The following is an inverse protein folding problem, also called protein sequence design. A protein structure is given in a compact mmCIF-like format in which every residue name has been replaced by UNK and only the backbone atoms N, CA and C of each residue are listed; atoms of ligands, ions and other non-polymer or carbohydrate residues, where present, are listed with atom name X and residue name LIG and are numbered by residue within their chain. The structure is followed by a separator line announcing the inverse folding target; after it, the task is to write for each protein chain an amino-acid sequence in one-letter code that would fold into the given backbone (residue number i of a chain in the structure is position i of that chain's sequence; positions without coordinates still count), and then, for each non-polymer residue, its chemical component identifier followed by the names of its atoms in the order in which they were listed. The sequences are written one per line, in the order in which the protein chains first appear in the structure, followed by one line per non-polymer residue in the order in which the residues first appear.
data_IF_409880022626
#
_entry.id   IF_409880022626
#
_cell.length_a   1.000
_cell.length_b   1.000
_cell.length_c   1.000
_cell.angle_alpha   90.00
_cell.angle_beta   90.00
_cell.angle_gamma   90.00
#
_symmetry.space_group_name_H-M   'P 1'
#
loop_
_entity.id
_entity.type
_entity.pdbx_description
1 polymer ?
#
# COMPACT_ATOMS: atom_id res chain seq x y z
N UNK A 1 -4.18 -14.31 6.20
CA UNK A 1 -2.60 -14.12 6.18
C UNK A 1 -2.07 -15.46 6.37
N UNK A 2 -0.62 -15.05 6.32
CA UNK A 2 0.48 -15.93 6.59
C UNK A 2 1.52 -15.57 6.86
N UNK A 3 1.90 -15.51 8.47
CA UNK A 3 3.50 -15.04 9.00
C UNK A 3 4.51 -16.58 8.55
N UNK A 4 4.64 -17.64 8.08
CA UNK A 4 5.05 -18.89 8.21
C UNK A 4 5.63 -18.90 6.71
N UNK A 5 5.58 -18.14 5.89
CA UNK A 5 5.72 -18.20 3.83
C UNK A 5 4.77 -19.21 3.56
N UNK A 6 3.30 -19.16 4.49
CA UNK A 6 2.14 -20.52 3.71
C UNK A 6 1.70 -21.43 4.56
N UNK A 7 2.56 -21.72 5.39
CA UNK A 7 2.37 -23.34 5.89
C UNK A 7 0.92 -23.41 6.58
N UNK A 8 1.08 -22.05 7.29
CA UNK A 8 -0.63 -21.79 7.85
C UNK A 8 -1.44 -20.34 7.15
N UNK A 9 -2.48 -20.41 7.47
CA UNK A 9 -3.56 -19.18 7.01
C UNK A 9 -4.43 -19.12 7.72
N UNK A 10 -4.17 -18.55 8.96
CA UNK A 10 -5.17 -18.11 10.09
C UNK A 10 -6.27 -16.90 9.60
N UNK A 11 -7.68 -17.07 9.51
CA UNK A 11 -8.35 -16.28 8.87
C UNK A 11 -8.56 -14.57 10.14
N UNK A 12 -8.65 -13.38 9.66
CA UNK A 12 -8.63 -12.46 9.83
C UNK A 12 -9.76 -12.70 10.93
N UNK A 13 -10.48 -11.58 12.10
CA UNK A 13 -11.05 -11.18 12.64
C UNK A 13 -12.25 -10.43 11.82
N UNK A 14 -13.46 -10.80 11.48
CA UNK A 14 -14.35 -9.60 11.23
C UNK A 14 -13.96 -7.84 11.85
N UNK A 15 -14.18 -6.96 10.74
CA UNK A 15 -13.75 -5.66 11.04
C UNK A 15 -12.52 -5.44 11.35
N UNK A 16 -11.60 -6.44 11.31
CA UNK A 16 -9.80 -5.86 11.02
C UNK A 16 -9.63 -4.77 10.17
N UNK A 17 -9.16 -3.51 10.50
CA UNK A 17 -8.13 -3.19 10.33
C UNK A 17 -7.20 -3.41 8.83
N UNK A 18 -7.18 -3.29 7.74
CA UNK A 18 -6.25 -3.60 7.00
C UNK A 18 -5.56 -2.50 6.60
N UNK A 19 -4.53 -1.88 5.98
CA UNK A 19 -3.53 -0.90 5.42
C UNK A 19 -4.12 -1.08 4.05
N UNK A 20 -4.78 -0.07 3.00
CA UNK A 20 -5.09 0.14 1.80
C UNK A 20 -3.40 0.59 0.77
N UNK A 21 -2.60 0.66 1.32
CA UNK A 21 -1.50 1.21 0.99
C UNK A 21 -1.42 2.76 0.44
N UNK A 22 -2.25 3.60 0.64
CA UNK A 22 -2.31 4.55 -0.13
C UNK A 22 -2.18 5.64 1.28
N UNK A 23 -1.02 6.58 0.92
CA UNK A 23 -0.78 7.60 1.98
C UNK A 23 -0.98 9.17 1.82
N UNK A 24 -0.84 9.74 2.68
CA UNK A 24 -0.44 11.19 1.94
C UNK A 24 0.48 11.82 2.82
N UNK A 25 1.36 12.69 2.30
CA UNK A 25 2.61 12.92 2.95
C UNK A 25 2.68 14.51 2.87
N UNK A 26 3.33 15.27 3.82
CA UNK A 26 3.98 16.44 3.25
C UNK A 26 5.53 16.23 3.00
N UNK A 27 5.72 17.46 2.45
CA UNK A 27 6.95 17.19 1.70
C UNK A 27 8.25 16.76 2.26
N UNK A 28 8.21 16.88 3.41
CA UNK A 28 9.61 16.37 4.74
C UNK A 28 9.45 14.92 4.46
N UNK A 29 8.54 13.82 3.83
CA UNK A 29 8.62 12.44 3.80
C UNK A 29 9.56 12.14 2.57
N UNK A 30 10.25 12.90 1.85
CA UNK A 30 11.11 12.93 0.68
C UNK A 30 12.68 12.94 1.19
N UNK A 31 12.31 13.93 1.88
CA UNK A 31 14.39 14.22 2.96
C UNK A 31 14.22 13.11 3.93
N UNK A 32 13.36 12.35 4.06
CA UNK A 32 13.87 11.43 5.16
C UNK A 32 13.77 9.94 4.50
N UNK A 33 13.16 9.97 3.43
CA UNK A 33 13.55 8.88 2.42
C UNK A 33 14.81 8.62 1.89
N UNK A 34 15.36 9.71 1.43
CA UNK A 34 16.72 10.22 0.90
C UNK A 34 17.68 9.71 1.83
N UNK A 35 17.47 9.82 2.81
CA UNK A 35 18.56 9.90 4.09
C UNK A 35 18.87 8.87 4.29
N UNK A 36 17.59 7.63 4.79
CA UNK A 36 17.62 6.43 4.65
C UNK A 36 18.10 5.38 3.69
N UNK A 37 17.80 5.98 2.54
CA UNK A 37 18.13 4.96 1.66
C UNK A 37 19.16 4.19 1.01
N UNK A 38 20.16 5.01 1.23
CA UNK A 38 21.57 5.04 1.04
C UNK A 38 22.07 3.96 2.46
N UNK A 39 22.09 3.86 3.58
CA UNK A 39 21.58 2.75 4.34
C UNK A 39 21.37 1.25 4.19
N UNK A 40 19.91 1.74 3.92
CA UNK A 40 18.51 0.87 3.28
C UNK A 40 20.06 -0.36 2.84
N UNK A 41 20.00 0.63 1.44
CA UNK A 41 21.33 -0.35 0.33
C UNK A 41 22.72 -0.63 0.38
N UNK A 42 22.97 -0.51 1.49
CA UNK A 42 24.59 -1.06 2.29
C UNK A 42 24.19 -2.08 2.82
N UNK A 43 22.93 -2.41 3.59
CA UNK A 43 22.50 -3.23 4.38
C UNK A 43 21.83 -4.44 3.52
N UNK A 44 21.44 -3.96 2.78
CA UNK A 44 20.27 -5.09 1.74
C UNK A 44 20.81 -5.38 0.70
N UNK A 45 22.02 -4.51 0.41
CA UNK A 45 23.15 -5.59 -0.46
C UNK A 45 24.11 -6.97 -0.08
N UNK A 46 24.48 -6.35 1.27
CA UNK A 46 25.31 -7.66 2.03
C UNK A 46 24.05 -8.79 2.64
N UNK A 47 22.57 -8.57 2.83
CA UNK A 47 22.05 -9.45 3.57
C UNK A 47 21.13 -10.41 2.79
N UNK A 48 20.34 -9.50 1.45
CA UNK A 48 19.22 -10.20 0.66
C UNK A 48 19.39 -9.36 -0.75
N UNK A 49 20.82 -9.29 -1.28
CA UNK A 49 20.92 -8.04 -2.46
C UNK A 49 19.49 -8.95 -3.41
N UNK A 50 18.73 -9.64 -3.66
CA UNK A 50 17.85 -10.42 -4.67
C UNK A 50 16.60 -10.09 -4.81
N UNK A 51 16.68 -9.72 -3.39
CA UNK A 51 14.62 -9.93 -2.86
C UNK A 51 14.38 -8.29 -1.73
N UNK A 52 15.75 -7.63 -1.79
CA UNK A 52 15.53 -6.77 -0.86
C UNK A 52 14.35 -5.28 -1.38
N UNK A 53 13.60 -4.94 -0.80
CA UNK A 53 12.70 -4.40 -0.65
C UNK A 53 12.98 -3.02 0.23
N UNK A 54 12.88 -1.41 -0.12
CA UNK A 54 12.58 -0.44 0.32
C UNK A 54 11.08 -0.18 0.65
N UNK A 55 10.41 -0.92 1.42
CA UNK A 55 9.24 -0.43 2.06
C UNK A 55 8.65 0.99 2.59
N UNK A 56 8.09 1.59 1.85
CA UNK A 56 7.64 3.27 2.34
C UNK A 56 6.48 2.60 3.90
N UNK A 57 5.80 1.74 4.68
CA UNK A 57 5.50 1.55 5.64
C UNK A 57 6.59 0.99 6.24
N UNK A 58 8.09 0.85 6.31
CA UNK A 58 8.81 0.55 7.60
C UNK A 58 9.48 1.89 8.14
N UNK A 59 9.47 2.50 6.98
CA UNK A 59 10.08 4.16 6.87
C UNK A 59 9.27 5.23 7.57
N UNK A 60 7.80 4.51 8.08
CA UNK A 60 6.97 5.41 8.45
C UNK A 60 7.13 4.92 9.79
N UNK A 61 7.09 3.74 10.28
CA UNK A 61 7.56 3.13 11.47
C UNK A 61 8.58 3.46 12.33
N UNK A 62 9.70 3.34 11.61
CA UNK A 62 11.47 4.02 12.13
C UNK A 62 10.70 5.10 12.48
N UNK A 63 10.28 6.50 11.79
CA UNK A 63 9.59 7.84 11.92
C UNK A 63 8.90 7.96 13.04
N UNK A 64 7.84 6.67 13.16
CA UNK A 64 6.86 6.72 14.98
C UNK A 64 8.25 6.24 15.65
N UNK A 65 8.70 5.14 15.41
CA UNK A 65 9.58 5.06 17.15
C UNK A 65 10.74 6.32 17.45
N UNK A 66 11.20 6.73 15.92
CA UNK A 66 11.83 8.24 16.71
C UNK A 66 11.31 9.36 17.07
N UNK A 67 9.65 9.02 17.03
CA UNK A 67 8.93 10.42 17.18
C UNK A 67 8.70 11.49 16.66
N UNK A 68 9.33 11.46 15.30
CA UNK A 68 9.48 12.39 13.94
C UNK A 68 7.95 12.29 13.23
N UNK A 69 7.05 11.63 13.43
CA UNK A 69 6.07 11.65 12.41
C UNK A 69 4.92 11.26 13.54
N UNK A 70 3.82 11.66 12.82
CA UNK A 70 2.29 11.07 13.83
C UNK A 70 1.50 10.39 12.27
N UNK A 71 0.88 9.09 12.53
CA UNK A 71 -0.01 8.98 11.32
C UNK A 71 -1.55 8.79 11.93
N UNK A 72 -2.25 9.62 11.14
CA UNK A 72 -3.84 9.00 11.21
C UNK A 72 -4.17 8.55 10.42
N UNK A 73 -4.80 7.36 10.70
CA UNK A 73 -5.76 6.29 9.85
C UNK A 73 -6.92 6.89 9.83
N UNK A 74 -7.15 7.01 8.36
CA UNK A 74 -8.72 7.29 7.92
C UNK A 74 -9.60 6.43 7.16
N UNK A 75 -10.62 5.90 7.93
CA UNK A 75 -11.13 4.54 7.38
C UNK A 75 -12.10 5.14 5.96
N UNK A 76 -11.43 3.87 4.84
CA UNK A 76 -12.56 4.27 3.77
C UNK A 76 -13.49 2.95 4.08
N UNK A 77 -14.94 3.17 3.50
CA UNK A 77 -15.78 2.22 3.39
C UNK A 77 -15.66 1.54 2.06
N UNK A 78 -14.75 2.04 0.98
CA UNK A 78 -14.75 1.56 -0.36
C UNK A 78 -14.33 -0.01 -0.84
N UNK A 79 -14.63 -0.51 -1.35
CA UNK A 79 -13.99 -1.88 -2.08
C UNK A 79 -12.93 -1.81 -2.53
N UNK A 80 -11.79 -2.14 -2.72
CA UNK A 80 -10.03 -2.08 -3.06
C UNK A 80 -10.49 -3.35 -4.23
N UNK A 81 -9.60 -2.94 -5.39
CA UNK A 81 -9.61 -3.66 -6.37
C UNK A 81 -8.26 -3.72 -6.94
N UNK A 82 -7.32 -4.64 -6.52
CA UNK A 82 -5.97 -5.37 -7.29
C UNK A 82 -6.16 -5.21 -8.84
N UNK A 83 -4.81 -5.23 -9.67
CA UNK A 83 -4.56 -5.15 -11.02
C UNK A 83 -3.55 -6.33 -11.09
N UNK A 84 -2.78 -7.00 -9.78
CA UNK A 84 -1.76 -7.03 -9.89
C UNK A 84 -1.06 -8.41 -10.63
N UNK A 85 -2.51 -8.89 -11.15
CA UNK A 85 -2.55 -10.19 -11.65
C UNK A 85 -3.40 -10.20 -12.83
N UNK A 86 -2.91 -10.74 -14.27
CA UNK A 86 -4.16 -10.81 -15.45
C UNK A 86 -5.51 -11.06 -15.44
N UNK A 87 -5.54 -11.91 -14.36
CA UNK A 87 -6.95 -13.15 -14.35
C UNK A 87 -8.14 -11.89 -13.05
N UNK A 88 -7.52 -10.69 -12.62
CA UNK A 88 -8.24 -9.49 -11.21
C UNK A 88 -8.60 -8.86 -12.57
N UNK A 89 -8.11 -8.55 -13.99
CA UNK A 89 -8.22 -7.51 -14.92
C UNK A 89 -9.92 -7.55 -15.30
N UNK A 90 -10.84 -8.54 -15.84
CA UNK A 90 -12.42 -8.88 -16.05
C UNK A 90 -13.15 -7.92 -14.65
N UNK A 91 -12.72 -8.70 -13.49
CA UNK A 91 -13.67 -8.42 -12.68
C UNK A 91 -13.48 -6.89 -11.73
N UNK A 92 -11.98 -6.65 -12.07
CA UNK A 92 -11.75 -5.23 -11.82
C UNK A 92 -12.52 -4.33 -12.88
N UNK A 93 -12.55 -4.26 -14.42
CA UNK A 93 -13.45 -3.54 -15.30
C UNK A 93 -14.41 -3.83 -14.79
N UNK A 94 -15.44 -4.31 -14.96
CA UNK A 94 -16.51 -4.94 -14.62
C UNK A 94 -17.12 -3.85 -13.02
N UNK A 95 -16.22 -4.32 -12.09
CA UNK A 95 -16.42 -3.59 -10.75
C UNK A 95 -16.25 -1.90 -11.32
N UNK A 96 -15.59 -1.64 -12.50
CA UNK A 96 -15.60 -0.49 -12.00
C UNK A 96 -16.73 0.19 -12.83
N UNK A 97 -17.03 -0.55 -14.31
CA UNK A 97 -18.01 -0.10 -15.14
C UNK A 97 -19.08 -0.28 -14.01
N UNK A 98 -19.82 -0.86 -13.39
CA UNK A 98 -20.88 -1.01 -12.06
C UNK A 98 -20.33 0.90 -11.34
N UNK A 99 -19.60 1.06 -10.83
CA UNK A 99 -19.57 2.47 -10.66
C UNK A 99 -19.50 3.30 -11.22
N UNK A 100 -19.86 3.69 -12.76
CA UNK A 100 -19.66 4.08 -13.49
C UNK A 100 -21.09 4.56 -13.82
N UNK A 101 -21.25 3.13 -13.94
CA UNK A 101 -23.23 3.09 -14.10
C UNK A 101 -24.52 3.53 -12.60
N UNK A 102 -23.70 3.23 -11.82
CA UNK A 102 -24.17 3.83 -10.80
C UNK A 102 -23.98 5.71 -10.36
N UNK A 103 -23.47 6.30 -11.60
CA UNK A 103 -22.96 7.82 -11.11
C UNK A 103 -21.65 8.01 -10.45
N UNK A 104 -21.12 7.18 -9.71
CA UNK A 104 -20.24 7.65 -8.68
C UNK A 104 -18.20 8.01 -9.83
N UNK A 105 -18.45 7.14 -10.25
CA UNK A 105 -17.62 7.87 -11.33
C UNK A 105 -17.54 8.62 -12.67
N UNK A 106 -17.54 9.51 -13.49
CA UNK A 106 -17.66 9.57 -14.84
C UNK A 106 -17.56 8.64 -15.91
N UNK A 107 -18.61 9.05 -17.13
CA UNK A 107 -18.31 7.97 -18.09
C UNK A 107 -17.39 7.98 -18.93
N UNK A 108 -16.59 9.00 -18.79
CA UNK A 108 -15.31 9.51 -19.58
C UNK A 108 -14.26 9.82 -18.13
N UNK A 109 -12.95 9.10 -17.98
CA UNK A 109 -12.43 10.14 -16.66
C UNK A 109 -11.85 11.55 -17.21
N UNK A 110 -11.43 11.68 -18.86
CA UNK A 110 -10.80 12.64 -18.82
C UNK A 110 -11.39 13.38 -20.18
N UNK A 111 -12.64 14.44 -20.23
CA UNK A 111 -13.19 14.89 -21.05
C UNK A 111 -12.00 15.77 -21.36
N UNK A 112 -11.83 16.20 -23.06
CA UNK A 112 -11.17 16.89 -23.03
C UNK A 112 -12.64 18.21 -23.91
#
# INVERSE_FOLDING_TARGET
YTEDDGATWPGLPQGTIVSMNLWGFTPSILIELKRRFLPFLENVYKTNPLKGEYFLPFVVDELLQEKKAEVTVLRSYDNWYGVTYKEDKENVMAALQKLKDEGRYPQKLWEE
#
